data_IF_789351474375
#
_entry.id   IF_789351474375
#
_cell.length_a   1.000
_cell.length_b   1.000
_cell.length_c   1.000
_cell.angle_alpha   90.00
_cell.angle_beta   90.00
_cell.angle_gamma   90.00
#
_symmetry.space_group_name_H-M   'P 1'
#
loop_
_entity.id
_entity.type
_entity.pdbx_description
1 polymer ?
#
# COMPACT_ATOMS: atom_id res chain seq x y z
N UNK A 1 1.18 24.63 8.91
CA UNK A 1 1.51 23.23 8.05
C UNK A 1 1.07 22.33 8.44
N UNK A 2 0.60 21.74 7.09
CA UNK A 2 -0.06 20.21 7.58
C UNK A 2 0.75 19.24 7.84
N UNK A 3 0.23 18.39 9.06
CA UNK A 3 0.84 17.68 9.76
C UNK A 3 0.71 15.83 8.84
N UNK A 4 1.49 15.48 8.00
CA UNK A 4 1.63 13.75 7.72
C UNK A 4 1.29 12.59 8.33
N UNK A 5 0.59 11.64 9.11
CA UNK A 5 0.66 10.46 9.74
C UNK A 5 0.70 9.56 8.98
N UNK A 6 1.39 8.65 8.85
CA UNK A 6 1.23 7.49 8.19
C UNK A 6 0.71 6.11 9.07
N UNK A 7 -0.01 5.35 8.43
CA UNK A 7 -0.73 4.11 8.69
C UNK A 7 -0.81 2.83 8.07
N UNK A 8 -0.85 1.99 8.82
CA UNK A 8 -0.79 0.72 7.54
C UNK A 8 -2.46 0.26 7.71
N UNK A 9 -3.29 -0.12 6.52
CA UNK A 9 -4.28 -0.92 6.71
C UNK A 9 -4.19 -1.79 7.57
N UNK A 10 -5.41 -2.71 8.33
CA UNK A 10 -5.67 -3.75 8.96
C UNK A 10 -4.43 -4.59 8.81
N UNK A 11 -5.53 -5.13 7.41
CA UNK A 11 -4.95 -6.25 6.70
C UNK A 11 -3.28 -6.22 6.64
N UNK A 12 -2.75 -5.28 5.96
CA UNK A 12 -1.47 -5.01 5.81
C UNK A 12 -0.19 -4.98 6.60
N UNK A 13 -1.16 -4.18 7.91
CA UNK A 13 -0.67 -4.38 9.56
C UNK A 13 0.03 -5.78 9.60
N UNK A 14 -1.24 -6.46 10.00
CA UNK A 14 -1.13 -8.03 10.63
C UNK A 14 -0.29 -8.89 9.83
N UNK A 15 -0.51 -8.77 8.22
CA UNK A 15 0.54 -9.42 7.54
C UNK A 15 2.00 -9.22 7.82
N UNK A 16 2.59 -7.51 8.25
CA UNK A 16 4.07 -7.50 8.41
C UNK A 16 4.09 -7.96 10.26
N UNK A 17 2.98 -7.80 10.87
CA UNK A 17 3.84 -8.34 12.25
C UNK A 17 3.60 -10.07 11.99
N UNK A 18 2.95 -10.80 11.24
CA UNK A 18 3.10 -12.37 10.70
C UNK A 18 4.57 -12.40 10.10
N UNK A 19 4.93 -11.85 9.17
CA UNK A 19 6.26 -11.98 8.22
C UNK A 19 7.22 -11.88 9.70
N UNK A 20 7.26 -10.29 10.25
CA UNK A 20 8.29 -10.30 11.60
C UNK A 20 8.55 -11.50 12.08
N UNK A 21 7.16 -12.09 12.99
CA UNK A 21 7.60 -13.46 13.04
C UNK A 21 8.38 -14.35 12.82
N UNK A 22 7.73 -14.68 11.20
CA UNK A 22 7.97 -15.72 10.39
C UNK A 22 10.17 -15.52 10.41
N UNK A 23 10.24 -14.12 10.32
CA UNK A 23 11.37 -13.75 10.34
C UNK A 23 12.32 -14.42 11.53
N UNK A 24 11.57 -14.01 12.53
CA UNK A 24 12.08 -13.57 13.86
C UNK A 24 12.51 -15.85 14.09
N UNK A 25 11.44 -16.52 13.18
CA UNK A 25 12.18 -18.17 13.48
C UNK A 25 13.02 -18.19 12.16
N UNK A 26 13.43 -17.59 11.69
CA UNK A 26 14.21 -18.22 10.46
C UNK A 26 13.73 -18.33 9.10
N UNK A 27 12.38 -17.93 9.53
CA UNK A 27 11.55 -18.18 8.04
C UNK A 27 11.67 -17.14 6.81
N UNK A 28 11.83 -17.53 6.24
CA UNK A 28 12.27 -16.36 5.22
C UNK A 28 11.68 -16.05 3.63
N UNK A 29 10.36 -16.76 3.92
CA UNK A 29 9.56 -17.37 2.58
C UNK A 29 8.72 -15.81 1.99
N UNK A 30 8.76 -14.75 3.19
CA UNK A 30 8.04 -13.74 2.82
C UNK A 30 9.14 -12.38 2.99
N UNK A 31 10.73 -12.61 3.20
CA UNK A 31 11.37 -11.60 3.21
C UNK A 31 11.33 -10.26 1.80
N UNK A 32 10.72 -10.63 0.90
CA UNK A 32 10.41 -9.50 -0.55
C UNK A 32 9.72 -9.25 0.42
N UNK A 33 8.25 -9.47 0.58
CA UNK A 33 7.65 -8.42 0.72
C UNK A 33 7.47 -7.63 1.71
N UNK A 34 8.17 -8.34 2.83
CA UNK A 34 8.06 -7.49 4.10
C UNK A 34 9.43 -6.08 3.48
N UNK A 35 10.48 -6.39 2.85
CA UNK A 35 11.10 -5.50 2.20
C UNK A 35 10.31 -4.39 1.49
N UNK A 36 9.17 -4.72 0.28
CA UNK A 36 8.70 -3.74 -0.23
C UNK A 36 7.38 -2.91 1.08
N UNK A 37 7.41 -3.53 2.03
CA UNK A 37 6.68 -2.72 2.79
C UNK A 37 7.12 -1.68 3.58
N UNK A 38 8.37 -2.21 4.00
CA UNK A 38 9.53 -1.29 4.46
C UNK A 38 9.67 -0.03 3.63
N UNK A 39 10.15 -0.48 2.48
CA UNK A 39 10.31 0.64 0.97
C UNK A 39 9.05 1.30 0.97
N UNK A 40 7.74 1.11 0.82
CA UNK A 40 6.53 1.44 0.88
C UNK A 40 6.55 3.02 2.12
N UNK A 41 7.09 2.50 3.66
CA UNK A 41 6.98 3.16 4.66
C UNK A 41 7.47 4.87 4.59
N UNK A 42 9.16 3.85 4.25
CA UNK A 42 10.20 5.09 3.91
C UNK A 42 9.79 5.81 2.38
N UNK A 43 9.27 5.70 1.60
CA UNK A 43 8.70 6.41 0.68
C UNK A 43 7.94 7.29 0.60
N UNK A 44 7.00 7.19 2.02
CA UNK A 44 5.94 8.31 2.14
C UNK A 44 6.31 9.05 3.03
N UNK A 45 7.20 8.35 4.37
CA UNK A 45 7.70 9.26 5.21
C UNK A 45 8.56 10.52 4.54
N UNK A 46 9.35 9.86 3.55
CA UNK A 46 10.25 10.89 2.82
C UNK A 46 9.50 12.41 2.01
N UNK A 47 8.21 12.03 2.31
CA UNK A 47 7.57 12.84 1.72
C UNK A 47 7.07 12.76 0.41
N UNK A 48 7.44 11.82 0.00
CA UNK A 48 7.80 11.39 -2.06
C UNK A 48 5.75 10.70 -1.80
N UNK A 49 5.42 11.07 -3.06
CA UNK A 49 4.01 11.02 -3.54
C UNK A 49 3.93 9.94 -5.03
N UNK A 50 3.04 9.06 -4.49
CA UNK A 50 2.89 8.03 -5.85
C UNK A 50 2.09 8.96 -6.88
N UNK A 51 1.89 8.17 -7.88
CA UNK A 51 0.46 8.80 -8.76
C UNK A 51 -0.94 8.45 -8.56
N UNK A 52 -1.92 9.74 -8.72
CA UNK A 52 -3.08 9.24 -8.65
C UNK A 52 -3.72 8.33 -9.65
N UNK A 53 -4.38 7.34 -9.31
CA UNK A 53 -4.44 6.23 -10.15
C UNK A 53 -6.01 6.34 -10.25
N UNK A 54 -6.56 6.13 -11.98
CA UNK A 54 -7.58 6.60 -12.53
C UNK A 54 -8.26 5.48 -12.00
N UNK A 55 -9.68 6.52 -11.70
CA UNK A 55 -11.01 5.88 -11.59
C UNK A 55 -11.53 4.74 -12.28
N UNK A 56 -11.30 5.10 -13.79
CA UNK A 56 -11.70 4.30 -14.75
C UNK A 56 -11.27 2.69 -14.43
N UNK A 57 -9.80 2.81 -13.99
CA UNK A 57 -9.20 1.20 -14.16
C UNK A 57 -10.05 0.25 -12.99
N UNK A 58 -10.08 -1.11 -13.83
CA UNK A 58 -10.19 -2.27 -12.63
C UNK A 58 -10.14 -2.44 -11.92
N UNK A 59 -8.54 -2.22 -11.08
CA UNK A 59 -8.26 -2.10 -9.68
C UNK A 59 -8.67 -1.02 -9.36
N UNK A 60 -8.76 0.24 -9.58
CA UNK A 60 -9.04 1.10 -8.69
C UNK A 60 -10.99 0.89 -7.98
N UNK A 61 -12.15 0.24 -8.90
CA UNK A 61 -12.76 -0.56 -7.81
C UNK A 61 -13.21 -1.49 -7.04
N UNK A 62 -11.85 -2.20 -7.02
CA UNK A 62 -11.27 -3.29 -6.02
C UNK A 62 -11.13 -2.96 -5.10
N UNK A 63 -10.14 -1.38 -4.80
CA UNK A 63 -9.81 -0.89 -3.87
C UNK A 63 -10.65 0.04 -3.20
N UNK A 64 -12.03 0.68 -4.15
CA UNK A 64 -13.35 1.70 -3.66
C UNK A 64 -14.05 0.35 -3.10
N UNK A 65 -14.21 -0.80 -3.57
CA UNK A 65 -15.28 -1.69 -3.16
C UNK A 65 -14.76 -2.33 -1.89
N UNK A 66 -13.31 -2.33 -1.64
CA UNK A 66 -12.40 -3.21 -0.08
C UNK A 66 -13.08 -2.33 0.65
N UNK A 67 -11.91 -0.97 0.24
CA UNK A 67 -11.79 0.21 1.20
C UNK A 67 -12.90 1.67 1.29
N UNK A 68 -13.47 1.48 0.47
CA UNK A 68 -14.98 2.72 0.51
C UNK A 68 -13.71 4.02 0.73
N UNK A 69 -12.65 3.90 -0.24
CA UNK A 69 -11.70 4.96 -0.64
C UNK A 69 -12.39 5.68 -2.18
N UNK A 70 -11.64 7.04 -2.44
CA UNK A 70 -12.22 7.98 -3.27
C UNK A 70 -10.89 8.53 -4.23
N UNK A 71 -9.82 8.44 -3.23
CA UNK A 71 -8.99 8.99 -3.98
C UNK A 71 -7.42 7.58 -3.71
N UNK A 72 -6.82 7.04 -4.72
CA UNK A 72 -6.04 6.14 -4.82
C UNK A 72 -4.88 6.70 -5.10
N UNK A 73 -3.80 6.16 -4.54
CA UNK A 73 -2.27 6.36 -5.20
C UNK A 73 -1.28 5.32 -5.38
N UNK A 74 -0.93 5.17 -6.32
CA UNK A 74 -0.36 4.27 -6.58
C UNK A 74 2.08 4.38 -6.69
N UNK A 75 2.30 3.62 -5.85
CA UNK A 75 3.85 3.65 -5.86
C UNK A 75 4.44 3.07 -6.51
N UNK A 76 5.00 2.93 -7.58
CA UNK A 76 6.17 1.77 -8.31
C UNK A 76 7.53 1.59 -8.05
N UNK A 77 7.01 0.51 -6.76
CA UNK A 77 8.15 0.15 -5.69
C UNK A 77 9.47 -0.68 -6.82
N UNK A 78 8.86 -1.04 -8.04
CA UNK A 78 9.90 -1.93 -8.67
C UNK A 78 9.36 -1.79 -10.09
N UNK A 79 9.64 -2.63 -11.37
CA UNK A 79 9.36 -2.94 -12.18
C UNK A 79 7.82 -3.63 -12.48
N UNK A 80 7.68 -4.68 -11.24
CA UNK A 80 7.12 -5.50 -11.11
C UNK A 80 6.20 -5.28 -9.98
N UNK A 81 6.59 -4.58 -9.02
CA UNK A 81 6.37 -4.52 -7.33
C UNK A 81 5.50 -3.06 -7.09
N UNK A 82 4.38 -2.69 -6.86
CA UNK A 82 3.26 -1.96 -6.57
C UNK A 82 2.95 -1.87 -4.94
N UNK A 83 3.08 -0.54 -4.62
CA UNK A 83 2.14 -0.22 -3.29
C UNK A 83 1.40 0.84 -3.32
N UNK A 84 -0.02 0.73 -2.89
CA UNK A 84 -1.31 1.29 -2.85
C UNK A 84 -1.35 2.33 -1.54
N UNK A 85 -2.18 2.99 -1.91
CA UNK A 85 -2.21 4.07 -0.83
C UNK A 85 -3.44 5.19 -1.19
N UNK A 86 -3.88 5.71 0.46
CA UNK A 86 -4.95 6.74 0.30
C UNK A 86 -4.74 7.74 1.20
N UNK A 87 -5.01 9.08 1.21
CA UNK A 87 -4.78 10.28 2.03
C UNK A 87 -6.40 10.28 2.74
N UNK A 88 -6.71 10.62 4.23
CA UNK A 88 -7.97 10.71 4.52
C UNK A 88 -7.40 12.00 5.23
N UNK A 89 -8.44 13.46 5.31
CA UNK A 89 -8.29 14.20 6.17
C UNK A 89 -8.60 13.98 7.57
N UNK A 90 -8.45 13.56 9.00
CA UNK A 90 -8.60 13.96 10.05
C UNK A 90 -9.49 14.54 11.05
N UNK A 91 -8.97 16.04 10.52
CA UNK A 91 -8.93 17.25 10.73
C UNK A 91 -8.41 18.29 9.66
N UNK A 92 -8.27 20.02 9.89
CA UNK A 92 -7.84 20.92 9.35
C UNK A 92 -6.41 21.05 8.89
N UNK A 93 -5.67 20.07 9.88
CA UNK A 93 -3.78 20.05 10.18
C UNK A 93 -3.24 18.78 9.88
N UNK A 94 -4.42 17.45 10.04
CA UNK A 94 -3.98 16.42 9.42
C UNK A 94 -4.45 15.36 8.71
N UNK A 95 -3.41 15.08 7.98
CA UNK A 95 -3.60 14.09 6.45
C UNK A 95 -3.09 13.14 7.03
N UNK A 96 -4.00 11.98 6.90
CA UNK A 96 -3.51 10.51 7.16
C UNK A 96 -3.45 10.05 5.87
N UNK A 97 -2.31 9.21 5.68
CA UNK A 97 -1.81 8.20 4.47
C UNK A 97 -1.61 7.06 5.12
N UNK A 98 -2.92 6.15 4.49
CA UNK A 98 -2.88 5.13 4.80
C UNK A 98 -2.43 4.06 3.35
N UNK A 99 -1.40 3.29 3.78
CA UNK A 99 -0.65 2.11 2.92
C UNK A 99 -2.22 0.85 3.03
N UNK A 100 -2.74 0.97 1.81
CA UNK A 100 -3.73 0.04 1.80
C UNK A 100 -2.88 -1.28 1.53
N UNK A 101 -2.11 -1.99 0.00
CA UNK A 101 -1.98 -3.19 0.44
C UNK A 101 -0.58 -2.67 -0.48
N UNK A 102 0.50 -4.14 -0.78
CA UNK A 102 1.43 -4.07 -1.34
C UNK A 102 1.78 -5.14 -1.83
N UNK A 103 1.74 -5.37 -3.38
CA UNK A 103 2.05 -6.30 -4.32
C UNK A 103 3.37 -6.62 -4.87
N UNK A 104 3.70 -7.87 -4.88
CA UNK A 104 5.67 -8.08 -5.61
C UNK A 104 5.34 -8.38 -7.14
N UNK A 105 4.35 -8.73 -7.32
CA UNK A 105 3.97 -9.56 -8.64
C UNK A 105 3.40 -8.57 -9.55
N UNK A 106 3.39 -8.31 -10.95
CA UNK A 106 2.75 -8.01 -11.72
C UNK A 106 1.36 -8.24 -11.61
N UNK A 107 1.24 -10.18 -11.82
CA UNK A 107 0.11 -10.76 -11.75
C UNK A 107 -0.65 -10.59 -10.17
N UNK A 108 -0.33 -10.67 -8.77
CA UNK A 108 -1.25 -10.15 -8.15
C UNK A 108 -2.15 -8.85 -8.80
N UNK A 109 -1.49 -7.86 -9.17
CA UNK A 109 -2.41 -6.38 -9.49
C UNK A 109 -2.94 -6.91 -10.57
N UNK A 110 -2.93 -7.60 -11.44
CA UNK A 110 -3.63 -8.09 -12.75
C UNK A 110 -4.92 -9.02 -12.25
N UNK A 111 -4.47 -10.08 -11.18
CA UNK A 111 -5.86 -11.27 -10.95
C UNK A 111 -6.61 -9.73 -10.12
N UNK A 112 -6.16 -9.07 -9.04
CA UNK A 112 -7.02 -8.20 -8.62
C UNK A 112 -8.12 -7.57 -9.64
N UNK A 113 -6.86 -6.71 -10.16
CA UNK A 113 -7.89 -5.74 -11.49
C UNK A 113 -8.62 -6.46 -12.50
N UNK A 114 -8.82 -7.76 -12.58
CA UNK A 114 -9.61 -8.98 -13.27
C UNK A 114 -9.06 -8.42 -14.99
N UNK A 115 -7.83 -7.84 -14.67
CA UNK A 115 -7.34 -7.79 -16.21
C UNK A 115 -7.25 -9.33 -16.84
N UNK A 116 -7.74 -9.26 -18.22
CA UNK A 116 -7.98 -10.55 -18.38
C UNK A 116 -6.45 -11.05 -19.59
#
# INVERSE_FOLDING_TARGET
MKRFVLKLSKDLFQSKIDIEKELREGNKSNEGLYILILKTIEFIKAGRKGEPLSKKLPIYKYFENKYGITNLFLIKLTKEARAFYTNTSQDEFQILQIILEVHETHKEYEKKGKYT
#
